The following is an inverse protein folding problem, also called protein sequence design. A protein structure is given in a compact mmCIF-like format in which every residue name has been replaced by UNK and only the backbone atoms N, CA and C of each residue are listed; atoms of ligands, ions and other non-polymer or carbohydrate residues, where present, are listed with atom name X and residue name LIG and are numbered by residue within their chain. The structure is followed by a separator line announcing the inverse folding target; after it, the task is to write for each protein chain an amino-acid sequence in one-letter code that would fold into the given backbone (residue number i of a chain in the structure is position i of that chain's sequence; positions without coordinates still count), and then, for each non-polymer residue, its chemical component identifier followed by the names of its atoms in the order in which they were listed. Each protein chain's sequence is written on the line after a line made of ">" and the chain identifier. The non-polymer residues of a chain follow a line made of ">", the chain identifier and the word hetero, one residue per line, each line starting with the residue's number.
data_IF_540035571342
#
_entry.id   IF_540035571342
#
_cell.length_a   1.000
_cell.length_b   1.000
_cell.length_c   1.000
_cell.angle_alpha   90.00
_cell.angle_beta   90.00
_cell.angle_gamma   90.00
#
_symmetry.space_group_name_H-M   'P 1'
#
loop_
_entity.id
_entity.type
_entity.pdbx_description
1 polymer ?
#
# COMPACT_ATOMS: atom_id res chain seq x y z
N UNK A 1 -24.04 3.44 33.52
CA UNK A 1 -24.75 2.74 34.32
C UNK A 1 -24.49 1.20 33.52
N UNK A 2 -22.98 0.65 34.11
CA UNK A 2 -23.06 -0.41 32.80
C UNK A 2 -23.57 -2.00 33.15
N UNK A 3 -24.30 -2.64 32.35
CA UNK A 3 -24.62 -3.65 32.79
C UNK A 3 -23.81 -5.01 32.43
N UNK A 4 -24.01 -5.33 34.04
CA UNK A 4 -22.63 -6.62 34.01
C UNK A 4 -23.71 -8.07 33.72
N UNK A 5 -23.04 -8.06 32.35
CA UNK A 5 -23.35 -9.54 31.71
C UNK A 5 -23.49 -10.53 33.23
N UNK A 6 -24.30 -11.25 33.56
CA UNK A 6 -25.07 -12.11 34.29
C UNK A 6 -24.32 -13.58 33.70
N UNK A 7 -23.64 -13.87 34.13
CA UNK A 7 -23.55 -15.65 33.42
C UNK A 7 -24.36 -16.43 33.68
N UNK A 8 -25.44 -17.29 33.61
CA UNK A 8 -26.19 -18.14 33.58
C UNK A 8 -25.31 -19.03 34.37
N UNK A 9 -25.87 -19.50 35.74
CA UNK A 9 -25.70 -20.23 36.97
C UNK A 9 -25.78 -21.96 36.19
N UNK A 10 -24.38 -22.10 36.72
CA UNK A 10 -23.97 -23.76 36.26
C UNK A 10 -24.54 -24.73 37.30
N UNK A 11 -25.44 -25.56 37.69
CA UNK A 11 -25.84 -26.69 38.24
C UNK A 11 -25.61 -28.07 38.24
N UNK A 12 -25.03 -28.44 39.35
CA UNK A 12 -24.46 -29.98 39.42
C UNK A 12 -26.10 -30.85 38.98
N UNK A 13 -25.99 -31.72 38.61
CA UNK A 13 -27.13 -32.51 37.63
C UNK A 13 -27.16 -33.82 38.69
N UNK A 14 -26.23 -33.75 40.06
CA UNK A 14 -26.94 -34.65 41.10
C UNK A 14 -27.64 -34.21 41.99
N UNK A 15 -27.14 -33.11 42.55
CA UNK A 15 -28.13 -32.58 43.96
C UNK A 15 -28.43 -30.66 43.62
N UNK A 16 -28.57 -30.77 42.54
CA UNK A 16 -28.91 -29.44 41.61
C UNK A 16 -28.61 -28.15 42.43
N UNK A 17 -27.61 -28.03 43.12
CA UNK A 17 -26.60 -27.03 43.57
C UNK A 17 -25.89 -26.23 42.56
N UNK A 18 -26.68 -24.91 42.66
CA UNK A 18 -26.13 -23.55 41.52
C UNK A 18 -24.90 -23.46 41.66
N UNK A 19 -23.89 -22.69 40.93
CA UNK A 19 -22.54 -22.26 40.97
C UNK A 19 -22.50 -21.54 39.74
N UNK A 20 -21.87 -19.81 40.10
CA UNK A 20 -21.56 -19.06 39.33
C UNK A 20 -20.07 -19.52 38.31
N UNK A 21 -19.55 -20.26 38.47
CA UNK A 21 -18.63 -20.76 38.59
C UNK A 21 -18.01 -22.32 37.93
N UNK A 22 -17.62 -22.41 37.24
CA UNK A 22 -17.33 -23.91 36.83
C UNK A 22 -16.39 -25.13 37.42
N UNK A 23 -15.61 -23.92 38.05
CA UNK A 23 -14.55 -24.09 39.13
C UNK A 23 -15.16 -24.77 40.69
N UNK A 24 -16.41 -23.73 40.86
CA UNK A 24 -16.95 -24.04 41.85
C UNK A 24 -17.81 -25.55 41.85
N UNK A 25 -18.60 -26.07 40.83
CA UNK A 25 -19.36 -27.08 40.70
C UNK A 25 -18.09 -28.50 40.44
N UNK A 26 -16.89 -27.90 40.12
CA UNK A 26 -16.03 -29.09 39.61
C UNK A 26 -15.62 -29.58 41.60
N UNK A 27 -15.34 -27.99 42.19
CA UNK A 27 -14.77 -28.32 43.56
C UNK A 27 -15.92 -29.08 44.72
N UNK A 28 -17.11 -28.89 44.16
CA UNK A 28 -18.29 -29.40 44.65
C UNK A 28 -18.18 -30.97 43.98
N UNK A 29 -18.49 -30.92 42.87
CA UNK A 29 -18.37 -32.65 42.55
C UNK A 29 -17.27 -33.51 43.07
N UNK A 30 -16.01 -32.94 43.57
CA UNK A 30 -14.82 -33.87 43.90
C UNK A 30 -15.25 -34.03 45.16
N UNK A 31 -15.83 -33.34 46.38
CA UNK A 31 -16.31 -33.25 48.06
C UNK A 31 -17.27 -33.91 48.40
N UNK A 32 -18.69 -33.93 47.11
CA UNK A 32 -20.30 -34.67 47.54
C UNK A 32 -20.22 -35.74 46.70
N UNK A 33 -19.69 -35.76 45.80
CA UNK A 33 -19.57 -36.67 44.71
C UNK A 33 -18.74 -37.64 43.92
N UNK A 34 -17.66 -38.04 44.43
CA UNK A 34 -16.35 -38.09 44.56
C UNK A 34 -16.26 -39.74 43.70
N UNK A 35 -17.36 -40.55 43.41
CA UNK A 35 -17.93 -41.38 42.40
C UNK A 35 -17.55 -40.97 40.85
N UNK A 36 -18.17 -39.60 40.87
CA UNK A 36 -18.17 -39.24 39.50
C UNK A 36 -16.82 -38.47 38.91
N UNK A 37 -16.30 -38.90 37.78
CA UNK A 37 -14.79 -37.99 37.07
C UNK A 37 -15.01 -36.59 36.86
N UNK A 38 -14.35 -35.84 37.51
CA UNK A 38 -14.47 -34.49 36.99
C UNK A 38 -13.70 -33.89 36.36
N UNK A 39 -13.80 -34.43 35.04
CA UNK A 39 -13.20 -34.16 33.37
C UNK A 39 -12.93 -32.85 33.26
N UNK A 40 -11.29 -31.92 33.80
CA UNK A 40 -11.41 -30.95 33.37
C UNK A 40 -10.56 -30.93 32.21
N UNK A 41 -10.93 -30.23 31.21
CA UNK A 41 -10.68 -30.43 29.53
C UNK A 41 -9.56 -29.79 29.44
N UNK A 42 -8.26 -30.60 29.34
CA UNK A 42 -6.86 -30.09 29.49
C UNK A 42 -6.88 -28.97 28.57
N UNK A 43 -6.18 -27.83 28.76
CA UNK A 43 -5.31 -26.90 28.40
C UNK A 43 -4.23 -26.52 26.98
N UNK A 44 -3.25 -28.32 27.74
CA UNK A 44 -2.17 -28.32 26.53
C UNK A 44 -2.39 -29.53 25.42
N UNK A 45 -2.39 -29.49 24.87
CA UNK A 45 -2.74 -29.89 23.45
C UNK A 45 -1.15 -30.52 22.95
N UNK A 46 -1.27 -31.98 22.38
CA UNK A 46 0.15 -32.76 22.34
C UNK A 46 0.22 -32.14 20.48
N UNK A 47 1.54 -31.86 20.05
CA UNK A 47 1.67 -31.74 18.86
C UNK A 47 1.76 -32.53 17.74
N UNK A 48 1.42 -33.82 18.29
CA UNK A 48 1.74 -35.39 17.75
C UNK A 48 0.66 -36.50 17.80
N UNK A 49 -0.27 -36.11 18.40
CA UNK A 49 -1.79 -36.39 18.81
C UNK A 49 -2.70 -35.92 19.15
N UNK A 50 -4.05 -36.54 19.40
CA UNK A 50 -5.10 -35.58 19.57
C UNK A 50 -5.35 -35.71 20.78
N UNK A 51 -4.65 -35.95 21.78
CA UNK A 51 -4.86 -36.20 23.97
C UNK A 51 -4.39 -34.69 24.53
N UNK A 52 -4.77 -34.23 25.20
CA UNK A 52 -4.59 -33.14 25.61
C UNK A 52 -4.70 -33.46 27.21
N UNK A 53 -3.83 -32.06 28.10
CA UNK A 53 -3.43 -32.72 29.05
C UNK A 53 -3.71 -30.89 29.77
N UNK A 54 -3.82 -31.24 31.44
CA UNK A 54 -3.92 -30.06 32.19
C UNK A 54 -2.88 -29.29 32.59
N UNK A 55 -1.62 -29.53 32.71
CA UNK A 55 -0.59 -29.09 33.06
C UNK A 55 0.30 -29.18 31.74
N UNK A 56 1.44 -28.83 31.89
CA UNK A 56 2.79 -28.82 30.85
C UNK A 56 3.61 -29.82 31.00
N UNK A 57 3.66 -29.80 32.73
CA UNK A 57 4.37 -31.40 32.95
C UNK A 57 3.76 -32.57 32.27
N UNK A 58 2.37 -32.81 32.72
CA UNK A 58 1.80 -33.49 31.82
C UNK A 58 2.17 -34.25 30.34
N UNK A 59 1.81 -32.95 29.79
CA UNK A 59 2.17 -33.35 28.59
C UNK A 59 3.61 -33.39 28.16
N UNK A 60 4.45 -32.94 29.01
CA UNK A 60 6.18 -33.22 28.73
C UNK A 60 6.49 -35.10 29.00
N UNK A 61 5.93 -35.49 30.00
CA UNK A 61 5.91 -36.78 30.77
C UNK A 61 5.31 -37.80 29.41
N UNK A 62 4.00 -37.18 28.91
CA UNK A 62 3.51 -37.66 27.89
C UNK A 62 4.34 -38.22 26.18
N UNK A 63 5.02 -37.10 26.12
CA UNK A 63 5.78 -36.82 25.14
C UNK A 63 7.25 -38.00 25.22
N UNK A 64 7.54 -38.00 26.29
CA UNK A 64 9.13 -38.36 26.79
C UNK A 64 8.67 -40.32 26.75
N UNK A 65 7.50 -40.58 27.25
CA UNK A 65 6.68 -42.08 27.62
C UNK A 65 6.21 -42.62 26.14
N UNK A 66 5.21 -41.50 25.36
CA UNK A 66 4.41 -42.04 24.19
C UNK A 66 4.59 -41.89 22.75
N UNK A 67 5.63 -40.88 22.94
CA UNK A 67 6.22 -40.19 21.89
C UNK A 67 7.56 -40.58 21.43
N UNK A 68 8.79 -41.63 22.94
CA UNK A 68 9.87 -41.42 22.71
C UNK A 68 11.03 -40.34 22.45
N UNK A 69 10.21 -38.17 22.89
CA UNK A 69 10.66 -37.55 22.49
C UNK A 69 11.82 -37.19 23.68
N UNK A 70 13.16 -36.85 23.83
CA UNK A 70 14.23 -36.61 24.72
C UNK A 70 14.15 -35.25 24.96
N UNK A 71 13.43 -34.72 26.34
CA UNK A 71 13.39 -33.12 26.26
C UNK A 71 14.81 -33.34 27.22
N UNK A 72 14.91 -31.65 26.53
CA UNK A 72 16.63 -31.57 26.93
C UNK A 72 16.19 -30.37 27.81
N UNK A 73 16.80 -30.27 29.35
CA UNK A 73 16.46 -28.98 30.31
C UNK A 73 18.02 -28.50 30.66
N UNK A 74 18.14 -27.40 30.65
CA UNK A 74 19.35 -26.12 31.06
C UNK A 74 19.19 -25.50 32.40
N UNK A 75 19.77 -25.16 33.32
CA UNK A 75 19.90 -24.92 34.29
C UNK A 75 20.89 -23.70 34.87
N UNK A 76 20.42 -22.41 34.70
CA UNK A 76 21.56 -21.22 34.20
C UNK A 76 21.14 -20.13 35.65
N UNK A 77 21.88 -19.93 36.47
CA UNK A 77 22.10 -18.51 37.23
C UNK A 77 22.91 -17.13 36.57
N UNK A 78 22.12 -15.88 36.77
CA UNK A 78 22.25 -14.57 36.42
C UNK A 78 22.15 -13.46 36.93
N UNK A 79 22.97 -12.68 37.29
CA UNK A 79 23.27 -11.39 38.58
C UNK A 79 22.79 -10.51 37.92
N UNK A 80 22.22 -9.90 37.09
CA UNK A 80 21.69 -9.07 36.37
C UNK A 80 20.75 -9.32 35.42
N UNK A 81 19.65 -8.51 34.69
CA UNK A 81 18.66 -8.40 33.80
C UNK A 81 19.23 -8.43 32.58
N UNK A 82 20.44 -8.06 32.55
CA UNK A 82 21.37 -7.75 30.98
C UNK A 82 21.51 -8.81 30.38
N UNK A 83 22.69 -9.85 31.61
CA UNK A 83 23.39 -11.19 31.06
C UNK A 83 22.10 -11.88 31.06
N UNK A 84 21.10 -12.17 32.03
CA UNK A 84 19.72 -12.96 31.46
C UNK A 84 19.31 -12.74 30.03
N UNK A 85 18.91 -11.51 29.78
CA UNK A 85 18.69 -10.88 28.32
C UNK A 85 19.67 -11.15 27.54
N UNK A 86 21.17 -10.84 27.28
CA UNK A 86 21.67 -11.29 26.20
C UNK A 86 21.52 -12.91 26.51
N UNK A 87 22.21 -13.50 27.21
CA UNK A 87 21.90 -15.20 27.26
C UNK A 87 20.49 -15.74 26.69
N UNK A 88 19.27 -14.78 26.52
CA UNK A 88 17.74 -15.53 26.17
C UNK A 88 18.05 -14.77 24.82
N UNK A 89 18.65 -13.72 24.32
CA UNK A 89 18.65 -13.20 23.05
C UNK A 89 19.71 -14.34 21.78
N UNK A 90 20.28 -14.70 22.87
CA UNK A 90 21.42 -15.65 22.21
C UNK A 90 21.08 -16.82 22.06
N UNK A 91 20.07 -17.53 22.86
CA UNK A 91 19.43 -19.10 22.69
C UNK A 91 18.54 -18.93 21.56
N UNK A 92 17.29 -17.44 21.52
CA UNK A 92 16.39 -17.22 20.60
C UNK A 92 16.74 -17.34 19.16
N UNK A 93 18.12 -16.73 18.59
CA UNK A 93 18.91 -16.57 17.28
C UNK A 93 19.14 -18.36 17.40
N UNK A 94 19.85 -19.04 18.21
CA UNK A 94 20.32 -19.86 17.74
C UNK A 94 18.60 -21.11 17.84
N UNK A 95 18.19 -20.97 18.55
CA UNK A 95 17.05 -21.75 18.21
C UNK A 95 15.92 -21.29 16.76
N UNK A 96 16.30 -20.10 16.36
CA UNK A 96 15.30 -19.64 15.70
C UNK A 96 13.85 -19.68 15.87
N UNK A 97 13.43 -19.56 17.05
CA UNK A 97 12.52 -19.23 18.45
C UNK A 97 12.33 -18.23 19.29
N UNK A 98 11.49 -18.04 19.40
CA UNK A 98 10.91 -16.72 21.02
C UNK A 98 9.97 -16.93 21.92
N UNK A 99 10.21 -16.72 22.80
CA UNK A 99 9.99 -17.35 24.18
C UNK A 99 9.17 -15.86 24.91
N UNK A 100 8.11 -15.29 24.60
CA UNK A 100 7.30 -14.86 25.45
C UNK A 100 6.74 -14.97 26.56
N UNK A 101 7.04 -13.80 27.42
CA UNK A 101 6.20 -13.91 28.79
C UNK A 101 4.84 -14.26 28.88
N UNK A 102 4.27 -15.37 29.42
CA UNK A 102 2.96 -15.78 29.66
C UNK A 102 2.31 -15.26 30.91
N UNK A 103 2.76 -15.08 31.84
CA UNK A 103 2.32 -14.57 33.31
C UNK A 103 3.49 -14.62 33.89
N UNK A 104 3.06 -14.30 35.50
CA UNK A 104 4.23 -13.84 36.13
C UNK A 104 3.45 -14.53 37.96
N UNK A 105 4.10 -14.63 38.77
CA UNK A 105 3.45 -14.78 40.27
C UNK A 105 4.55 -14.15 40.94
N UNK A 106 4.14 -12.95 42.09
CA UNK A 106 4.96 -12.74 42.85
C UNK A 106 4.53 -12.98 44.46
N UNK A 107 5.22 -13.49 45.00
CA UNK A 107 5.13 -13.60 46.45
C UNK A 107 5.76 -12.60 47.17
N UNK A 108 5.07 -11.45 48.08
CA UNK A 108 5.34 -10.46 48.46
C UNK A 108 6.59 -10.61 50.13
N UNK A 109 6.31 -11.58 50.70
CA UNK A 109 6.96 -12.03 51.64
C UNK A 109 8.36 -12.92 51.57
N UNK A 110 8.64 -12.82 50.23
CA UNK A 110 9.80 -13.10 50.56
C UNK A 110 10.40 -12.35 48.89
N UNK A 111 10.30 -11.70 48.50
CA UNK A 111 10.93 -10.89 47.49
C UNK A 111 10.67 -11.15 46.12
N UNK A 112 10.56 -12.39 45.90
CA UNK A 112 10.34 -14.02 44.89
C UNK A 112 9.50 -13.47 43.71
N UNK A 113 10.08 -13.53 42.61
CA UNK A 113 9.48 -13.36 41.17
C UNK A 113 9.52 -14.59 40.43
N UNK A 114 8.51 -14.92 39.97
CA UNK A 114 8.63 -15.72 39.18
C UNK A 114 7.74 -16.01 37.36
N UNK A 115 8.62 -15.52 36.76
CA UNK A 115 7.91 -15.61 35.46
C UNK A 115 8.19 -16.81 34.24
N UNK A 116 6.70 -17.16 33.66
CA UNK A 116 6.77 -17.96 32.78
C UNK A 116 6.87 -17.48 31.84
N UNK A 117 7.68 -18.12 30.71
CA UNK A 117 7.76 -17.66 29.53
C UNK A 117 7.92 -19.00 28.65
N UNK A 118 6.89 -19.08 27.36
CA UNK A 118 6.51 -19.72 26.56
C UNK A 118 6.92 -19.53 25.16
N UNK A 119 7.53 -20.97 24.05
CA UNK A 119 7.55 -20.56 23.18
C UNK A 119 6.14 -19.49 22.16
N UNK A 120 6.60 -18.54 21.57
CA UNK A 120 5.53 -17.72 20.93
C UNK A 120 4.39 -18.07 19.72
N UNK A 121 5.04 -19.64 19.29
CA UNK A 121 4.42 -20.75 18.56
C UNK A 121 3.37 -21.16 19.30
N UNK A 122 3.42 -21.48 21.00
CA UNK A 122 2.73 -22.69 21.19
C UNK A 122 1.07 -21.66 21.75
N UNK A 123 0.18 -22.82 21.68
CA UNK A 123 -0.89 -22.51 22.15
C UNK A 123 -1.45 -22.13 20.81
N UNK A 124 -3.47 -22.30 20.84
CA UNK A 124 -4.10 -22.00 19.79
C UNK A 124 -4.49 -20.07 19.67
N UNK A 125 -4.96 -20.41 18.51
CA UNK A 125 -5.42 -18.89 18.00
C UNK A 125 -7.04 -18.76 18.60
N UNK A 126 -7.45 -18.12 19.21
CA UNK A 126 -8.77 -17.79 19.84
C UNK A 126 -9.46 -16.26 18.84
N UNK A 127 -10.02 -16.42 17.90
CA UNK A 127 -11.08 -14.99 16.85
C UNK A 127 -11.74 -15.17 17.78
N UNK A 128 -11.70 -13.39 17.60
CA UNK A 128 -12.60 -12.16 18.14
C UNK A 128 -13.62 -12.87 17.45
N UNK A 129 -15.22 -12.70 18.35
CA UNK A 129 -16.45 -12.67 17.74
C UNK A 129 -16.50 -11.61 16.59
N UNK A 130 -16.60 -10.23 16.93
CA UNK A 130 -16.58 -8.89 16.10
C UNK A 130 -16.13 -8.68 15.18
N UNK A 131 -15.16 -9.63 14.60
CA UNK A 131 -14.15 -9.45 13.96
C UNK A 131 -14.26 -8.87 12.27
N UNK A 132 -14.46 -7.99 11.87
CA UNK A 132 -14.93 -6.65 10.32
C UNK A 132 -13.72 -7.41 9.88
N UNK A 133 -12.52 -7.81 10.02
CA UNK A 133 -11.39 -8.12 9.36
C UNK A 133 -11.12 -9.64 9.00
N UNK A 134 -11.11 -9.86 7.44
CA UNK A 134 -10.15 -11.33 7.53
C UNK A 134 -9.17 -11.73 7.73
N UNK A 135 -9.16 -13.12 7.90
CA UNK A 135 -7.89 -13.20 8.60
C UNK A 135 -7.03 -13.70 7.70
N UNK A 136 -5.28 -13.22 8.12
CA UNK A 136 -3.65 -13.40 7.29
C UNK A 136 -4.19 -14.47 6.52
N UNK A 137 -3.77 -14.50 5.24
CA UNK A 137 -3.53 -15.69 4.29
C UNK A 137 -2.50 -16.53 5.23
N UNK A 138 -1.62 -15.78 5.72
CA UNK A 138 -0.14 -16.75 6.09
C UNK A 138 -1.12 -17.31 7.39
N UNK A 139 -1.83 -17.02 7.91
CA UNK A 139 -2.30 -17.87 9.37
C UNK A 139 -2.31 -16.86 10.33
N UNK A 140 -2.28 -17.52 11.79
CA UNK A 140 -1.91 -17.43 12.56
C UNK A 140 -0.35 -17.35 13.07
N UNK A 141 0.33 -17.23 13.89
CA UNK A 141 1.38 -17.23 14.59
C UNK A 141 1.38 -18.63 15.20
N UNK A 142 0.66 -18.50 15.91
CA UNK A 142 0.10 -20.01 16.75
C UNK A 142 0.09 -21.49 16.06
N UNK A 143 0.70 -22.16 16.60
CA UNK A 143 0.67 -23.46 16.06
C UNK A 143 -0.30 -24.73 15.86
N UNK A 144 -1.56 -23.98 17.45
CA UNK A 144 -2.47 -24.80 17.18
C UNK A 144 -2.39 -26.01 18.34
N UNK A 145 -1.53 -26.49 18.69
CA UNK A 145 -0.82 -27.42 19.68
C UNK A 145 -0.55 -26.30 20.94
N UNK A 146 0.23 -27.03 21.98
CA UNK A 146 1.52 -26.65 23.16
C UNK A 146 2.46 -27.24 22.52
N UNK A 147 3.06 -25.81 22.28
CA UNK A 147 4.86 -26.23 22.44
C UNK A 147 5.56 -26.67 23.81
N UNK A 148 6.56 -27.37 23.87
CA UNK A 148 6.79 -27.83 25.47
C UNK A 148 7.85 -26.88 25.70
N UNK A 149 8.67 -26.62 24.78
CA UNK A 149 9.82 -25.41 24.85
C UNK A 149 9.24 -24.14 25.70
N UNK A 150 9.72 -24.02 26.87
CA UNK A 150 9.83 -23.36 27.91
C UNK A 150 10.48 -22.79 29.04
N UNK A 151 10.72 -21.95 29.37
CA UNK A 151 11.66 -20.85 30.27
C UNK A 151 10.89 -20.62 31.60
N UNK A 152 11.00 -21.36 32.97
CA UNK A 152 11.29 -20.52 33.89
C UNK A 152 11.96 -19.68 34.46
N UNK A 153 11.67 -18.16 34.75
CA UNK A 153 12.95 -17.72 35.36
C UNK A 153 12.05 -16.82 37.17
N UNK A 154 12.74 -17.57 37.84
CA UNK A 154 13.03 -16.94 39.16
C UNK A 154 13.93 -15.89 39.69
N UNK A 155 13.39 -14.54 39.84
CA UNK A 155 14.58 -13.42 40.07
C UNK A 155 13.86 -13.29 41.85
N UNK A 156 15.35 -13.38 42.38
CA UNK A 156 15.40 -12.92 43.76
C UNK A 156 16.23 -11.99 44.22
N UNK A 157 15.58 -10.81 45.37
CA UNK A 157 16.65 -9.85 46.03
C UNK A 157 16.60 -10.25 47.23
N UNK A 158 18.14 -10.61 47.30
CA UNK A 158 18.65 -10.49 48.64
C UNK A 158 19.60 -10.11 49.00
N UNK A 159 19.28 -9.28 50.33
CA UNK A 159 20.72 -8.01 50.62
C UNK A 159 21.30 -7.33 49.41
N UNK A 160 20.42 -6.58 48.61
CA UNK A 160 20.72 -5.93 47.56
C UNK A 160 21.04 -6.71 46.45
N UNK A 161 21.34 -8.06 46.37
CA UNK A 161 22.09 -8.99 45.21
C UNK A 161 20.65 -9.45 44.44
N UNK A 162 20.68 -8.89 43.02
CA UNK A 162 19.80 -10.27 42.52
C UNK A 162 20.23 -10.72 41.90
N UNK A 163 19.61 -12.38 42.00
CA UNK A 163 19.76 -13.43 41.52
C UNK A 163 18.69 -14.05 40.72
N UNK A 164 19.08 -14.59 39.44
CA UNK A 164 18.26 -14.65 38.33
C UNK A 164 18.13 -15.71 38.26
N UNK A 165 17.54 -17.23 38.77
CA UNK A 165 17.37 -18.26 38.22
C UNK A 165 16.66 -18.96 37.29
N UNK A 166 17.18 -19.63 36.24
CA UNK A 166 16.80 -19.92 34.70
C UNK A 166 16.25 -21.45 34.52
N UNK A 167 15.24 -22.00 34.78
CA UNK A 167 15.05 -23.45 34.04
C UNK A 167 14.84 -22.99 32.42
N UNK A 168 15.26 -24.05 31.95
CA UNK A 168 14.67 -23.91 30.15
C UNK A 168 14.76 -25.44 29.87
N UNK A 169 13.34 -25.54 29.12
CA UNK A 169 13.11 -26.86 28.55
C UNK A 169 13.49 -25.86 26.47
N UNK A 170 14.47 -27.27 26.03
CA UNK A 170 14.77 -26.24 24.32
C UNK A 170 14.02 -27.35 23.49
N UNK A 171 13.54 -28.37 23.44
CA UNK A 171 13.01 -29.71 22.31
C UNK A 171 11.61 -28.32 21.99
N UNK A 172 11.56 -27.95 20.86
CA UNK A 172 10.51 -27.81 20.56
C UNK A 172 9.37 -28.97 19.79
N UNK A 173 7.93 -29.19 19.69
CA UNK A 173 7.13 -30.13 19.24
C UNK A 173 6.49 -29.34 19.07
N UNK A 174 5.71 -30.12 17.81
CA UNK A 174 4.18 -29.62 17.00
C UNK A 174 4.48 -28.45 15.94
N UNK A 175 5.75 -28.11 15.62
CA UNK A 175 5.89 -26.94 14.65
C UNK A 175 7.19 -26.59 14.41
N UNK A 176 7.46 -26.25 12.87
CA UNK A 176 8.79 -25.82 12.33
C UNK A 176 8.87 -24.64 12.76
N UNK A 177 10.41 -24.60 12.67
CA UNK A 177 11.06 -23.17 13.29
C UNK A 177 11.32 -22.51 11.94
N UNK A 178 10.62 -21.54 11.84
CA UNK A 178 10.09 -20.70 10.67
C UNK A 178 10.51 -19.17 10.78
N UNK A 179 11.83 -19.04 10.52
CA UNK A 179 12.37 -17.47 10.50
C UNK A 179 11.33 -16.46 10.21
N UNK A 180 10.43 -17.00 8.75
CA UNK A 180 9.45 -15.91 8.93
C UNK A 180 8.29 -15.50 9.72
N UNK A 181 7.96 -16.42 10.57
CA UNK A 181 7.70 -15.92 12.09
C UNK A 181 7.79 -15.11 13.35
N UNK A 182 8.88 -15.17 13.21
CA UNK A 182 9.66 -14.32 14.24
C UNK A 182 9.37 -13.19 14.61
N UNK A 183 9.21 -12.27 15.20
CA UNK A 183 9.59 -10.65 15.14
C UNK A 183 10.87 -10.40 14.62
N UNK A 184 10.62 -9.02 14.42
CA UNK A 184 11.95 -7.92 14.31
C UNK A 184 12.21 -7.82 15.71
N UNK A 185 13.30 -7.85 16.01
CA UNK A 185 14.19 -7.53 17.35
C UNK A 185 13.65 -5.77 17.68
N UNK A 186 13.23 -5.39 18.53
CA UNK A 186 13.58 -3.86 19.19
C UNK A 186 14.57 -3.19 18.68
N UNK A 187 15.81 -3.22 18.78
CA UNK A 187 17.21 -2.20 18.21
C UNK A 187 16.83 -2.47 16.54
N UNK A 188 16.59 -3.64 15.99
CA UNK A 188 15.75 -3.90 14.48
C UNK A 188 14.96 -2.63 13.76
N UNK A 189 13.99 -2.75 14.93
CA UNK A 189 12.38 -1.64 14.67
C UNK A 189 13.81 -0.40 14.77
N UNK A 190 14.16 0.13 15.47
CA UNK A 190 14.62 1.33 16.11
C UNK A 190 15.28 2.13 14.76
N UNK A 191 15.93 0.90 14.45
CA UNK A 191 16.95 1.05 13.10
C UNK A 191 16.33 1.67 11.83
N UNK A 192 15.58 0.42 11.73
CA UNK A 192 14.71 0.55 10.71
C UNK A 192 14.12 2.29 10.74
N UNK A 193 13.22 2.64 11.90
CA UNK A 193 12.47 4.24 12.14
C UNK A 193 13.38 4.90 11.52
N UNK A 194 14.82 5.05 12.46
CA UNK A 194 15.56 6.00 12.04
C UNK A 194 16.01 6.69 10.84
N UNK A 195 15.85 5.20 9.74
CA UNK A 195 16.46 4.96 8.19
C UNK A 195 14.63 5.72 7.60
N UNK A 196 13.84 5.22 7.85
CA UNK A 196 12.63 5.87 7.87
C UNK A 196 12.57 7.58 8.05
N UNK A 197 12.40 7.92 9.23
CA UNK A 197 12.81 9.49 9.75
C UNK A 197 13.79 9.93 8.70
N UNK A 198 14.93 9.82 8.35
CA UNK A 198 15.92 10.38 7.33
C UNK A 198 15.35 10.60 5.99
N UNK A 199 14.14 10.11 5.94
CA UNK A 199 13.58 10.24 4.38
C UNK A 199 14.11 9.18 3.37
N UNK A 200 14.68 8.17 3.87
CA UNK A 200 15.12 7.03 2.84
C UNK A 200 13.97 6.84 2.28
N UNK A 201 13.93 6.32 1.05
CA UNK A 201 13.08 5.69 0.01
C UNK A 201 12.73 4.00 0.70
N UNK A 202 11.72 3.43 1.22
CA UNK A 202 11.31 1.97 1.56
C UNK A 202 12.23 1.38 0.82
N UNK A 203 12.68 1.64 -0.82
CA UNK A 203 13.02 0.30 -1.59
C UNK A 203 14.23 0.12 -1.36
N UNK A 204 15.20 1.40 -0.81
CA UNK A 204 16.82 1.25 -0.83
C UNK A 204 16.97 0.81 1.14
N UNK A 205 15.77 1.10 2.08
CA UNK A 205 15.64 0.27 3.19
C UNK A 205 15.65 -0.91 2.71
N UNK A 206 14.69 -1.59 1.96
CA UNK A 206 14.70 -2.75 1.78
C UNK A 206 15.89 -3.76 1.25
N UNK A 207 16.41 -3.35 0.06
CA UNK A 207 17.61 -3.36 -0.33
C UNK A 207 18.80 -3.51 1.01
N UNK A 208 19.20 -2.50 1.49
CA UNK A 208 19.96 -2.86 2.26
C UNK A 208 19.64 -3.50 3.43
N UNK A 209 18.88 -3.76 4.09
CA UNK A 209 18.00 -5.54 4.87
C UNK A 209 18.62 -6.58 4.55
N UNK A 210 18.80 -7.16 3.19
CA UNK A 210 18.88 -7.70 1.94
C UNK A 210 20.10 -7.64 1.48
N UNK A 211 21.55 -7.13 1.50
CA UNK A 211 22.45 -6.94 1.32
C UNK A 211 23.61 -8.22 2.14
N UNK A 212 23.00 -8.09 2.86
CA UNK A 212 24.02 -9.49 3.78
C UNK A 212 22.44 -10.88 4.24
N UNK A 213 22.03 -10.75 3.23
CA UNK A 213 21.04 -11.86 3.33
C UNK A 213 21.45 -13.23 3.69
N UNK A 214 20.66 -13.95 5.00
CA UNK A 214 20.30 -14.75 5.58
C UNK A 214 19.29 -15.29 5.70
N UNK A 215 18.70 -16.59 5.43
CA UNK A 215 17.58 -17.19 5.73
C UNK A 215 17.08 -17.64 7.62
N UNK A 216 18.17 -17.51 8.02
CA UNK A 216 17.73 -17.59 9.74
C UNK A 216 17.90 -16.62 9.84
N UNK A 217 18.02 -15.42 9.44
CA UNK A 217 17.13 -13.99 10.29
C UNK A 217 15.91 -13.44 9.83
N UNK A 218 15.14 -12.73 11.07
CA UNK A 218 13.79 -12.42 10.49
C UNK A 218 13.85 -10.83 9.89
N UNK A 219 15.57 -10.21 10.01
CA UNK A 219 15.81 -8.97 9.82
C UNK A 219 15.94 -9.10 8.27
N UNK A 220 15.91 -10.32 7.33
CA UNK A 220 16.84 -10.03 6.06
C UNK A 220 15.43 -10.65 5.29
N UNK A 221 14.13 -10.52 6.00
CA UNK A 221 12.95 -10.95 5.37
C UNK A 221 11.91 -9.94 5.80
N UNK A 222 12.40 -8.40 5.89
CA UNK A 222 11.82 -7.28 6.06
C UNK A 222 10.79 -7.28 4.96
N UNK A 223 9.94 -6.74 5.10
CA UNK A 223 8.78 -6.97 3.49
C UNK A 223 8.31 -4.85 3.99
N UNK A 224 7.98 -4.33 3.24
CA UNK A 224 7.36 -3.02 2.94
C UNK A 224 6.23 -2.87 3.90
N UNK A 225 5.28 -3.52 3.86
CA UNK A 225 4.34 -3.69 5.02
C UNK A 225 5.04 -3.53 6.59
N UNK A 226 6.06 -4.79 6.88
CA UNK A 226 6.72 -4.00 7.90
C UNK A 226 7.08 -2.25 7.97
N UNK A 227 8.12 -2.39 7.47
CA UNK A 227 8.46 -1.16 7.30
C UNK A 227 6.49 0.65 7.74
N UNK A 228 5.85 -0.30 6.95
CA UNK A 228 4.69 1.05 7.19
C UNK A 228 3.94 0.37 8.55
N UNK A 229 3.76 -0.47 9.60
CA UNK A 229 3.62 -0.88 10.37
C UNK A 229 4.60 -0.63 11.62
N UNK A 230 5.76 -0.24 11.45
CA UNK A 230 6.89 0.55 12.35
C UNK A 230 6.69 2.05 11.86
N UNK A 231 6.48 2.59 10.81
CA UNK A 231 5.94 4.11 10.61
C UNK A 231 5.03 4.77 11.84
N UNK A 232 4.32 3.64 11.58
CA UNK A 232 2.90 3.96 12.58
C UNK A 232 2.88 3.95 13.84
N UNK A 233 3.35 2.88 14.22
CA UNK A 233 4.08 2.84 15.73
C UNK A 233 4.69 3.15 16.08
N UNK A 234 5.75 4.28 15.24
CA UNK A 234 7.01 5.06 15.73
C UNK A 234 6.14 6.50 15.67
N UNK A 235 5.08 6.22 14.88
CA UNK A 235 4.61 7.74 14.73
C UNK A 235 5.53 8.89 13.68
N UNK A 236 6.15 7.93 12.90
CA UNK A 236 7.24 8.74 12.18
C UNK A 236 6.05 9.68 10.80
N UNK A 237 5.85 10.81 10.37
CA UNK A 237 5.08 11.84 9.46
C UNK A 237 5.58 10.95 8.42
N UNK A 238 5.03 11.13 7.60
CA UNK A 238 4.84 10.93 6.11
C UNK A 238 5.25 12.41 5.86
N UNK A 239 6.57 13.31 5.30
CA UNK A 239 6.76 14.07 4.73
C UNK A 239 6.07 14.67 3.83
N UNK A 240 4.86 14.30 3.12
CA UNK A 240 4.19 14.00 2.37
C UNK A 240 3.04 14.38 2.71
N UNK A 241 2.09 14.43 3.89
CA UNK A 241 1.17 14.23 4.45
C UNK A 241 0.79 14.94 5.86
N UNK A 242 0.19 16.12 5.86
CA UNK A 242 0.15 17.59 6.46
C UNK A 242 -1.20 17.29 7.32
N UNK A 243 -2.08 16.80 6.76
CA UNK A 243 -3.52 16.37 7.55
C UNK A 243 -3.81 15.19 7.48
N UNK A 244 -5.00 14.72 7.80
CA UNK A 244 -5.62 13.34 7.81
C UNK A 244 -6.86 13.51 6.70
N UNK A 245 -7.16 14.94 6.27
CA UNK A 245 -8.10 15.23 5.16
C UNK A 245 -6.72 15.68 4.01
N UNK A 246 -7.21 14.95 2.85
CA UNK A 246 -6.36 15.13 1.59
C UNK A 246 -6.48 16.17 1.18
N UNK A 247 -7.41 17.13 1.04
CA UNK A 247 -7.60 18.05 0.72
C UNK A 247 -6.43 19.68 1.54
N UNK A 248 -7.45 19.72 2.71
CA UNK A 248 -6.24 20.25 3.77
C UNK A 248 -5.02 20.26 3.71
N UNK A 249 -4.54 18.61 3.60
CA UNK A 249 -2.89 18.77 3.31
C UNK A 249 -2.84 19.08 1.76
N UNK A 250 -2.85 19.15 0.81
CA UNK A 250 -2.85 19.44 -0.58
C UNK A 250 -2.70 21.38 -0.47
N UNK A 251 -3.57 22.25 1.06
CA UNK A 251 -3.97 23.10 0.78
C UNK A 251 -2.47 23.77 1.70
N UNK A 252 -1.94 22.97 2.69
CA UNK A 252 -0.83 23.48 3.25
C UNK A 252 0.31 23.21 2.24
N UNK A 253 0.46 22.29 1.92
CA UNK A 253 1.67 21.98 0.47
C UNK A 253 1.51 23.55 -0.25
N UNK A 254 0.62 23.73 -0.76
CA UNK A 254 0.64 24.85 -1.87
C UNK A 254 0.94 25.92 -1.00
N UNK A 255 0.57 26.26 0.15
CA UNK A 255 0.73 27.26 1.01
C UNK A 255 2.15 27.21 1.22
N UNK A 256 2.80 26.28 1.45
CA UNK A 256 4.01 26.03 1.79
C UNK A 256 5.12 26.45 0.06
N UNK A 257 4.64 26.03 -0.41
CA UNK A 257 5.41 25.73 -2.09
C UNK A 257 5.56 27.39 -2.54
N UNK A 258 4.17 28.15 -2.29
CA UNK A 258 3.97 29.77 -2.80
C UNK A 258 5.04 30.66 -1.64
N UNK A 259 5.09 30.17 -0.58
CA UNK A 259 6.40 31.11 0.41
C UNK A 259 7.73 30.49 -0.07
N UNK A 260 8.03 29.77 -0.47
CA UNK A 260 9.67 28.89 -1.00
C UNK A 260 9.98 30.24 -2.12
N UNK A 261 11.81 30.63 -1.93
CA UNK A 261 11.75 31.47 -3.45
C UNK A 261 11.53 30.77 -4.92
N UNK A 262 11.11 29.73 -4.66
CA UNK A 262 11.23 29.56 -6.00
C UNK A 262 9.14 29.71 -6.56
N UNK A 263 8.84 30.14 -7.53
CA UNK A 263 7.25 30.55 -8.30
C UNK A 263 7.07 29.26 -8.39
N UNK A 264 7.06 28.29 -8.31
CA UNK A 264 6.45 26.79 -8.26
C UNK A 264 4.68 26.88 -8.96
N UNK A 265 4.25 27.60 -8.47
CA UNK A 265 2.77 27.72 -8.23
C UNK A 265 2.29 28.79 -9.49
N UNK A 266 1.79 28.48 -10.39
CA UNK A 266 0.99 29.14 -11.60
C UNK A 266 -0.30 29.59 -11.38
N UNK A 267 -0.96 28.36 -10.97
CA UNK A 267 -2.56 28.88 -10.31
C UNK A 267 -2.92 27.60 -9.37
N UNK A 268 -3.78 28.36 -8.19
CA UNK A 268 -4.01 27.28 -7.01
C UNK A 268 -5.38 27.99 -7.09
N UNK A 269 -6.36 26.79 -6.45
CA UNK A 269 -7.63 27.55 -6.38
C UNK A 269 -7.90 25.75 -5.57
N UNK A 270 -8.60 26.26 -4.36
CA UNK A 270 -8.79 25.36 -3.41
C UNK A 270 -10.67 24.76 -3.69
N UNK A 271 -10.74 23.66 -3.59
CA UNK A 271 -12.54 23.57 -3.31
C UNK A 271 -12.94 24.35 -2.58
N UNK A 272 -14.63 25.08 -2.66
CA UNK A 272 -14.99 25.32 -1.59
C UNK A 272 -14.39 27.11 -2.15
N UNK A 273 -13.49 27.69 -2.82
CA UNK A 273 -12.95 28.86 -3.28
C UNK A 273 -13.30 29.96 -4.71
N UNK A 274 -13.61 30.56 -5.20
CA UNK A 274 -13.96 31.10 -6.11
C UNK A 274 -12.77 31.66 -6.55
N UNK A 275 -12.35 32.26 -8.13
CA UNK A 275 -11.67 33.02 -8.74
C UNK A 275 -12.14 33.97 -9.11
N UNK A 276 -12.00 35.56 -8.41
CA UNK A 276 -12.81 36.44 -8.87
C UNK A 276 -13.09 36.81 -10.30
N UNK A 277 -11.48 36.31 -10.86
CA UNK A 277 -11.34 37.07 -12.34
C UNK A 277 -11.88 35.81 -13.36
N UNK A 278 -12.00 35.12 -13.04
CA UNK A 278 -13.15 33.61 -13.53
C UNK A 278 -14.14 33.33 -13.25
N UNK A 279 -15.56 33.78 -13.45
CA UNK A 279 -17.08 33.72 -12.83
C UNK A 279 -17.30 32.10 -13.28
N UNK A 280 -16.73 31.77 -14.51
CA UNK A 280 -17.10 30.27 -15.06
C UNK A 280 -16.28 29.53 -14.37
N UNK A 281 -15.48 29.27 -13.37
CA UNK A 281 -14.97 28.43 -12.17
C UNK A 281 -15.77 28.52 -10.82
N UNK A 282 -16.65 27.50 -11.12
CA UNK A 282 -17.62 27.04 -9.49
C UNK A 282 -16.87 26.85 -8.42
N UNK A 283 -17.67 27.08 -7.65
CA UNK A 283 -17.03 26.92 -6.09
C UNK A 283 -16.37 25.31 -5.57
N UNK A 284 -16.95 24.20 -6.38
CA UNK A 284 -16.79 22.86 -6.56
C UNK A 284 -15.44 22.45 -7.08
N UNK A 285 -15.03 23.73 -7.99
CA UNK A 285 -14.13 23.29 -9.49
C UNK A 285 -12.59 23.47 -8.34
N UNK A 286 -11.66 22.41 -9.18
CA UNK A 286 -10.44 22.28 -7.84
C UNK A 286 -9.32 22.48 -9.51
N UNK A 287 -8.30 23.76 -9.22
CA UNK A 287 -7.14 23.70 -9.99
C UNK A 287 -5.69 23.98 -9.44
N UNK A 288 -4.91 23.05 -9.95
CA UNK A 288 -3.47 23.57 -9.05
C UNK A 288 -2.68 23.43 -10.58
N UNK A 289 -2.25 24.28 -10.84
CA UNK A 289 -1.42 24.17 -12.04
C UNK A 289 0.45 24.45 -11.45
N UNK A 290 1.19 24.17 -12.14
CA UNK A 290 2.54 23.73 -11.68
C UNK A 290 3.68 24.13 -12.65
N UNK A 291 4.62 24.71 -12.43
CA UNK A 291 5.78 25.16 -13.65
C UNK A 291 6.74 25.50 -13.00
N UNK A 292 7.83 25.15 -12.75
CA UNK A 292 9.14 25.30 -12.48
C UNK A 292 10.25 25.70 -12.90
N UNK A 293 11.38 27.08 -12.32
CA UNK A 293 12.26 27.44 -13.13
C UNK A 293 12.94 27.31 -14.34
N UNK A 294 12.86 26.04 -14.18
CA UNK A 294 13.72 24.84 -15.16
C UNK A 294 12.72 24.60 -16.45
N UNK A 295 11.99 24.31 -16.01
CA UNK A 295 10.53 24.00 -16.90
C UNK A 295 10.24 25.29 -17.78
N UNK A 296 10.02 26.52 -17.44
CA UNK A 296 9.93 27.78 -18.11
C UNK A 296 11.02 28.06 -18.46
N UNK A 297 12.09 27.53 -18.44
CA UNK A 297 13.30 28.19 -19.08
C UNK A 297 13.03 27.08 -20.75
N UNK A 298 12.71 25.44 -20.14
CA UNK A 298 12.83 24.77 -21.73
C UNK A 298 11.38 25.10 -22.51
N UNK A 299 10.24 25.69 -21.86
CA UNK A 299 9.13 26.17 -22.69
C UNK A 299 9.43 27.90 -23.06
N UNK A 300 10.32 28.30 -22.91
CA UNK A 300 10.67 29.40 -23.62
C UNK A 300 11.75 29.18 -24.62
N UNK A 301 12.89 28.00 -24.46
CA UNK A 301 13.61 27.98 -25.23
C UNK A 301 12.92 26.98 -26.48
N UNK A 302 11.92 25.94 -26.56
CA UNK A 302 11.70 25.16 -27.31
C UNK A 302 9.72 24.97 -27.52
N UNK A 303 9.20 25.93 -27.09
CA UNK A 303 7.94 25.96 -26.86
C UNK A 303 7.56 27.07 -28.58
N UNK A 304 8.41 27.97 -29.19
CA UNK A 304 8.16 27.94 -30.40
C UNK A 304 8.14 27.42 -31.84
N UNK A 305 8.18 26.02 -31.52
CA UNK A 305 8.64 24.92 -32.54
C UNK A 305 6.67 24.58 -32.51
N UNK A 306 6.97 23.47 -31.58
CA UNK A 306 5.91 22.74 -30.99
C UNK A 306 5.49 22.58 -29.77
N UNK A 307 4.10 22.67 -29.48
CA UNK A 307 3.83 22.72 -28.24
C UNK A 307 2.47 21.73 -27.89
N UNK A 308 2.56 20.17 -27.37
CA UNK A 308 2.05 19.57 -26.85
C UNK A 308 0.94 19.01 -25.59
N UNK A 309 -0.19 19.07 -26.13
CA UNK A 309 -0.80 19.51 -24.29
C UNK A 309 -1.54 17.85 -24.84
N UNK A 310 -1.82 17.08 -23.41
CA UNK A 310 -2.64 15.81 -23.15
C UNK A 310 -3.27 15.75 -21.89
N UNK A 311 -4.00 15.50 -21.49
CA UNK A 311 -4.95 15.15 -20.01
C UNK A 311 -4.67 13.55 -19.96
N UNK A 312 -4.82 13.11 -18.93
CA UNK A 312 -4.66 11.77 -18.23
C UNK A 312 -6.25 11.99 -16.98
N UNK A 313 -6.90 10.95 -17.51
CA UNK A 313 -8.16 10.88 -16.80
C UNK A 313 -8.30 9.18 -15.66
N UNK A 314 -8.59 9.30 -14.97
CA UNK A 314 -9.06 8.12 -14.00
C UNK A 314 -7.53 7.63 -13.11
N UNK A 315 -6.72 8.48 -12.93
CA UNK A 315 -5.34 8.25 -12.07
C UNK A 315 -5.33 8.54 -10.75
N UNK A 316 -6.63 8.98 -9.97
CA UNK A 316 -6.89 9.22 -9.11
C UNK A 316 -7.99 8.88 -8.38
N UNK A 317 -8.25 9.05 -7.03
CA UNK A 317 -9.40 8.34 -6.71
C UNK A 317 -10.55 9.79 -6.35
N UNK A 318 -10.16 10.99 -6.53
CA UNK A 318 -11.02 11.70 -6.77
C UNK A 318 -11.35 12.14 -8.67
N UNK A 319 -11.30 11.61 -9.24
CA UNK A 319 -11.34 11.71 -10.76
C UNK A 319 -10.63 13.12 -11.15
N UNK A 320 -9.60 13.55 -10.52
CA UNK A 320 -8.84 15.03 -11.17
C UNK A 320 -8.04 14.27 -12.49
N UNK A 321 -8.23 15.34 -13.43
CA UNK A 321 -7.37 14.96 -14.40
C UNK A 321 -6.35 15.85 -14.42
N UNK A 322 -5.14 15.24 -14.80
CA UNK A 322 -3.81 15.70 -15.15
C UNK A 322 -3.43 15.98 -16.83
N UNK A 323 -3.67 17.20 -16.57
CA UNK A 323 -3.25 18.18 -17.77
C UNK A 323 -1.76 18.43 -17.99
N UNK A 324 -0.89 17.76 -18.90
CA UNK A 324 -0.05 18.30 -18.87
C UNK A 324 0.91 18.85 -20.79
N UNK A 325 1.64 19.84 -20.29
CA UNK A 325 2.19 20.86 -21.33
C UNK A 325 3.37 20.27 -21.41
N UNK A 326 4.00 19.66 -22.99
CA UNK A 326 5.36 19.49 -23.50
C UNK A 326 5.63 20.25 -24.83
N UNK A 327 7.30 19.89 -24.67
CA UNK A 327 7.46 20.63 -25.62
C UNK A 327 8.96 19.25 -26.46
N UNK A 328 9.18 19.78 -27.48
CA UNK A 328 10.35 18.33 -27.62
C UNK A 328 11.75 19.17 -27.67
N UNK A 329 12.90 18.42 -27.79
CA UNK A 329 13.90 19.09 -28.14
C UNK A 329 14.15 19.06 -29.64
N UNK A 330 16.30 19.32 -29.36
CA UNK A 330 16.39 18.93 -30.95
C UNK A 330 16.40 17.62 -31.20
N UNK A 331 16.41 16.39 -30.60
CA UNK A 331 16.37 15.18 -30.68
C UNK A 331 15.14 14.57 -30.69
N UNK A 332 14.04 15.74 -30.52
CA UNK A 332 12.55 14.99 -30.78
C UNK A 332 12.21 14.28 -29.24
N UNK A 333 12.74 14.32 -28.40
CA UNK A 333 12.47 13.95 -27.06
C UNK A 333 11.00 15.05 -26.28
N UNK A 334 9.89 14.10 -26.07
CA UNK A 334 9.19 15.16 -25.21
C UNK A 334 9.51 15.41 -23.65
N UNK A 335 9.61 16.88 -23.30
CA UNK A 335 9.86 17.49 -22.24
C UNK A 335 8.70 17.84 -21.40
N UNK A 336 8.29 17.39 -20.16
CA UNK A 336 6.95 18.30 -19.94
C UNK A 336 7.23 19.77 -19.22
N UNK A 337 6.45 20.70 -19.34
CA UNK A 337 6.84 21.84 -18.78
C UNK A 337 6.15 22.86 -18.04
N UNK A 338 4.84 22.33 -18.06
CA UNK A 338 3.50 22.65 -16.74
C UNK A 338 2.70 21.38 -17.07
N UNK A 339 2.22 21.45 -15.47
CA UNK A 339 1.25 20.76 -15.18
C UNK A 339 -0.40 21.50 -14.70
N UNK A 340 -1.35 20.93 -14.91
CA UNK A 340 -2.67 21.14 -14.53
C UNK A 340 -3.10 20.08 -13.92
N UNK A 341 -3.40 19.92 -12.39
CA UNK A 341 -4.35 19.23 -12.24
C UNK A 341 -5.93 20.09 -12.18
N UNK A 342 -6.78 19.19 -12.11
CA UNK A 342 -8.50 19.82 -12.12
C UNK A 342 -9.45 18.91 -12.02
N UNK A 343 -10.50 19.32 -11.59
CA UNK A 343 -11.20 18.72 -10.94
C UNK A 343 -12.62 18.32 -12.63
N UNK A 344 -12.18 18.84 -13.77
CA UNK A 344 -12.83 19.13 -14.75
C UNK A 344 -11.93 19.56 -15.97
N UNK A 345 -12.23 18.93 -17.07
CA UNK A 345 -11.33 19.72 -18.25
C UNK A 345 -11.91 20.54 -19.18
N UNK A 346 -12.26 21.94 -19.32
CA UNK A 346 -12.63 22.62 -20.73
C UNK A 346 -12.02 24.34 -20.60
N UNK A 347 -12.50 24.99 -21.66
CA UNK A 347 -11.52 25.77 -22.17
C UNK A 347 -11.60 27.29 -21.42
N UNK A 348 -12.62 27.29 -20.50
CA UNK A 348 -12.78 28.41 -18.95
C UNK A 348 -11.66 27.64 -17.30
N UNK A 349 -11.11 26.24 -17.38
CA UNK A 349 -10.55 26.16 -16.98
C UNK A 349 -8.64 25.97 -17.16
N UNK A 350 -8.67 25.67 -18.58
CA UNK A 350 -7.55 25.97 -19.37
C UNK A 350 -6.94 27.49 -19.34
N UNK A 351 -8.11 28.65 -19.79
CA UNK A 351 -7.94 30.16 -19.75
C UNK A 351 -7.00 30.44 -18.75
N UNK A 352 -7.19 30.45 -16.98
CA UNK A 352 -6.10 30.90 -16.39
C UNK A 352 -5.19 30.42 -16.12
N UNK A 353 -5.61 28.67 -16.73
CA UNK A 353 -3.45 27.88 -16.50
C UNK A 353 -2.25 29.08 -17.73
N UNK A 354 -3.14 28.96 -18.97
CA UNK A 354 -2.33 29.48 -20.13
C UNK A 354 -1.48 30.88 -19.44
N UNK A 355 -3.10 31.67 -18.48
CA UNK A 355 -2.48 32.92 -19.03
C UNK A 355 -1.55 33.16 -17.54
N UNK A 356 -1.86 32.55 -16.99
CA UNK A 356 -0.44 32.33 -15.73
C UNK A 356 0.98 31.88 -16.45
N UNK A 357 1.21 31.01 -17.62
CA UNK A 357 2.15 30.73 -18.28
C UNK A 357 2.61 32.22 -18.90
N UNK A 358 1.01 32.74 -19.58
CA UNK A 358 1.77 34.08 -20.17
C UNK A 358 2.27 34.69 -19.78
N UNK A 359 1.86 35.12 -18.59
CA UNK A 359 2.20 36.00 -17.37
C UNK A 359 4.21 35.90 -16.94
N UNK A 360 4.18 35.06 -16.77
CA UNK A 360 5.97 34.09 -16.88
C UNK A 360 6.72 34.36 -18.64
N UNK A 361 6.00 34.18 -19.54
CA UNK A 361 6.28 34.15 -20.67
C UNK A 361 5.65 34.87 -21.53
N UNK A 362 6.11 35.90 -21.39
CA UNK A 362 4.79 37.29 -22.79
C UNK A 362 5.17 37.08 -24.03
N UNK A 363 6.13 36.52 -24.19
CA UNK A 363 6.89 36.44 -25.53
C UNK A 363 6.23 35.15 -26.10
N UNK A 364 5.66 34.35 -25.48
CA UNK A 364 5.52 32.62 -25.85
C UNK A 364 4.48 32.90 -27.42
N UNK A 365 5.25 32.18 -28.45
CA UNK A 365 5.00 32.26 -29.33
C UNK A 365 4.98 30.50 -29.88
N UNK A 366 3.41 30.44 -30.46
CA UNK A 366 4.27 28.66 -30.91
C UNK A 366 3.87 28.24 -32.73
N UNK A 367 4.47 27.61 -33.41
CA UNK A 367 4.12 27.71 -34.78
C UNK A 367 2.90 26.59 -34.67
N UNK A 368 3.43 25.30 -33.99
CA UNK A 368 2.26 24.05 -34.07
C UNK A 368 1.57 23.99 -32.56
N UNK A 369 0.67 23.99 -32.12
CA UNK A 369 -0.23 23.33 -31.60
C UNK A 369 -1.27 21.61 -31.78
N UNK A 370 0.09 20.72 -31.40
CA UNK A 370 -0.69 19.57 -30.99
C UNK A 370 -1.53 19.39 -29.85
N UNK A 371 -2.69 18.73 -29.99
CA UNK A 371 -3.99 17.98 -29.04
C UNK A 371 -4.37 17.09 -29.27
N UNK A 372 -5.42 16.50 -28.46
CA UNK A 372 -6.31 15.29 -28.47
C UNK A 372 -7.53 16.23 -29.62
N UNK A 373 -8.49 15.02 -30.10
CA UNK A 373 -9.30 15.58 -30.85
C UNK A 373 -10.80 16.45 -30.08
N UNK A 374 -10.07 17.82 -29.06
CA UNK A 374 -11.21 18.37 -28.62
C UNK A 374 -10.69 20.07 -29.04
N UNK A 375 -11.78 20.68 -29.34
CA UNK A 375 -11.23 21.86 -29.34
C UNK A 375 -11.53 22.75 -28.20
N UNK A 376 -10.61 22.56 -26.83
CA UNK A 376 -10.95 22.91 -25.29
C UNK A 376 -9.91 23.62 -25.20
N UNK A 377 -8.76 22.93 -25.76
CA UNK A 377 -7.21 23.19 -25.66
C UNK A 377 -7.06 24.26 -26.78
N UNK A 378 -7.48 24.31 -28.07
CA UNK A 378 -7.08 25.47 -28.68
C UNK A 378 -8.04 26.39 -28.31
N UNK A 379 -9.28 26.29 -28.21
CA UNK A 379 -9.73 27.97 -28.28
C UNK A 379 -9.66 28.72 -26.91
N UNK A 380 -8.97 28.04 -25.66
CA UNK A 380 -8.17 28.35 -24.79
C UNK A 380 -6.94 29.56 -25.17
N UNK A 381 -6.04 28.67 -25.88
CA UNK A 381 -4.73 28.75 -26.54
C UNK A 381 -4.94 30.07 -27.44
N UNK A 382 -5.91 30.10 -28.33
CA UNK A 382 -6.11 31.47 -29.32
C UNK A 382 -6.52 32.55 -28.25
N UNK A 383 -7.52 32.45 -27.40
CA UNK A 383 -7.85 33.28 -26.37
C UNK A 383 -7.03 33.80 -25.78
N UNK A 384 -6.21 33.00 -24.52
CA UNK A 384 -5.01 33.72 -24.13
C UNK A 384 -3.67 34.06 -24.94
N UNK A 385 -3.13 33.71 -25.69
CA UNK A 385 -1.85 33.94 -26.82
C UNK A 385 -2.49 35.31 -27.87
N UNK A 386 -3.31 34.86 -27.91
CA UNK A 386 -3.95 35.92 -29.42
C UNK A 386 -3.03 35.24 -30.62
N UNK A 387 -2.87 34.23 -30.52
CA UNK A 387 -2.16 33.81 -31.99
C UNK A 387 -2.78 32.48 -32.64
N UNK A 388 -2.88 32.07 -33.70
CA UNK A 388 -3.26 31.28 -34.50
C UNK A 388 -2.43 30.11 -34.68
N UNK A 389 -1.92 28.97 -34.11
CA UNK A 389 -1.01 28.00 -34.55
C UNK A 389 -1.51 27.13 -35.21
N UNK A 390 -0.49 26.53 -35.95
CA UNK A 390 -1.37 25.56 -36.83
C UNK A 390 -1.82 24.08 -36.16
N UNK A 391 -2.70 23.96 -35.53
CA UNK A 391 -3.69 22.62 -34.99
C UNK A 391 -3.22 21.66 -35.54
N UNK A 392 -2.53 20.82 -34.85
CA UNK A 392 -2.39 19.08 -35.15
C UNK A 392 -2.87 18.21 -34.28
N UNK A 393 -3.57 17.05 -34.20
CA UNK A 393 -4.47 16.20 -33.97
C UNK A 393 -2.97 15.29 -33.27
N UNK A 394 -2.91 14.49 -32.33
CA UNK A 394 -2.07 13.61 -31.97
C UNK A 394 -2.10 12.51 -32.68
N UNK A 395 -1.50 11.61 -32.85
CA UNK A 395 -1.59 10.50 -34.04
C UNK A 395 -2.07 9.12 -33.53
N UNK A 396 -1.99 9.28 -31.95
CA UNK A 396 -1.78 8.29 -31.15
C UNK A 396 -4.02 8.27 -30.93
N UNK A 397 -4.40 9.33 -30.98
CA UNK A 397 -5.34 9.70 -30.37
C UNK A 397 -6.27 8.91 -31.59
N UNK A 398 -6.09 10.05 -33.23
CA UNK A 398 -6.89 9.93 -34.22
C UNK A 398 -6.44 8.01 -34.40
N UNK A 399 -5.48 7.71 -34.24
CA UNK A 399 -5.53 5.43 -34.45
C UNK A 399 -6.54 5.28 -33.54
N UNK A 400 -6.45 5.70 -32.18
CA UNK A 400 -7.14 5.04 -31.23
C UNK A 400 -9.03 5.25 -31.53
N UNK A 401 -9.16 6.29 -32.40
CA UNK A 401 -10.48 6.39 -32.15
C UNK A 401 -10.73 5.87 -33.69
N UNK A 402 -9.99 5.70 -34.54
CA UNK A 402 -10.07 5.44 -36.16
C UNK A 402 -10.42 3.25 -35.89
N UNK A 403 -9.40 3.00 -34.71
CA UNK A 403 -9.46 1.20 -34.55
C UNK A 403 -10.65 1.25 -34.14
N UNK A 404 -10.89 2.40 -32.77
CA UNK A 404 -12.33 1.97 -31.92
C UNK A 404 -13.71 1.78 -33.10
N UNK A 405 -13.79 2.50 -34.03
CA UNK A 405 -14.81 2.31 -35.12
C UNK A 405 -14.71 1.66 -35.84
N UNK A 406 -13.32 1.44 -36.27
CA UNK A 406 -13.20 -0.30 -37.28
C UNK A 406 -13.74 -0.94 -36.84
N UNK A 407 -13.14 -1.45 -35.56
CA UNK A 407 -14.09 -2.58 -34.67
C UNK A 407 -15.67 -2.71 -33.92
N UNK A 408 -16.21 -1.26 -34.43
CA UNK A 408 -18.16 -1.21 -33.99
C UNK A 408 -18.14 -0.92 -35.06
N UNK A 409 -17.64 -0.40 -36.37
CA UNK A 409 -18.32 -0.19 -37.53
C UNK A 409 -18.25 -0.98 -38.75
N UNK A 410 -16.89 -1.75 -38.12
CA UNK A 410 -16.76 -2.67 -39.71
C UNK A 410 -17.69 -4.05 -39.65
N UNK A 411 -18.21 -4.25 -40.26
CA UNK A 411 -19.23 -5.76 -40.34
C UNK A 411 -18.28 -6.52 -40.94
N UNK A 412 -17.47 -6.99 -41.96
CA UNK A 412 -16.97 -7.88 -41.93
C UNK A 412 -15.78 -8.25 -41.48
N UNK A 413 -15.14 -9.33 -40.32
CA UNK A 413 -14.10 -9.29 -40.01
C UNK A 413 -12.79 -9.14 -40.22
N UNK A 414 -13.25 -10.04 -41.83
CA UNK A 414 -11.88 -9.80 -42.38
C UNK A 414 -11.79 -8.55 -43.44
N UNK A 415 -11.96 -7.83 -43.40
CA UNK A 415 -11.72 -6.46 -43.91
C UNK A 415 -11.14 -5.46 -43.18
N UNK A 416 -11.46 -5.87 -41.81
CA UNK A 416 -10.84 -5.01 -40.63
C UNK A 416 -9.09 -5.28 -40.74
N UNK A 417 -8.40 -5.83 -40.65
CA UNK A 417 -7.30 -6.08 -40.88
C UNK A 417 -7.21 -5.74 -42.10
N UNK A 418 -7.43 -5.43 -43.26
CA UNK A 418 -6.92 -4.55 -44.43
C UNK A 418 -7.22 -3.38 -44.11
N UNK A 419 -8.43 -3.17 -44.34
CA UNK A 419 -8.29 -1.19 -43.40
C UNK A 419 -7.84 -0.48 -42.58
N UNK A 420 -7.18 -1.82 -41.33
CA UNK A 420 -6.06 -1.23 -40.31
C UNK A 420 -4.76 -1.09 -40.92
N UNK A 421 -4.39 -1.77 -42.22
CA UNK A 421 -2.91 -1.76 -42.76
C UNK A 421 -3.01 -0.44 -43.49
N UNK A 422 -4.15 -0.50 -44.38
CA UNK A 422 -4.32 0.55 -45.41
C UNK A 422 -4.28 2.00 -44.89
N UNK A 423 -5.03 2.28 -43.82
CA UNK A 423 -4.98 3.37 -42.87
C UNK A 423 -3.54 3.50 -42.30
N UNK A 424 -2.84 2.73 -41.87
CA UNK A 424 -1.60 2.91 -41.21
C UNK A 424 -0.65 3.76 -42.72
N UNK A 425 -0.82 3.19 -44.04
CA UNK A 425 0.18 2.95 -44.58
C UNK A 425 -0.11 4.62 -45.30
N UNK A 426 -1.86 5.36 -45.16
CA UNK A 426 -1.78 6.19 -45.66
C UNK A 426 -1.71 7.66 -44.67
N UNK A 427 -1.59 7.16 -43.50
CA UNK A 427 -1.45 8.29 -42.10
C UNK A 427 0.44 8.27 -42.31
N UNK A 428 0.77 7.64 -43.18
CA UNK A 428 3.08 7.46 -43.34
C UNK A 428 3.21 8.30 -44.44
N UNK A 429 2.02 8.35 -45.16
CA UNK A 429 2.36 8.51 -46.42
C UNK A 429 2.51 10.37 -46.25
N UNK A 430 3.50 11.13 -46.86
CA UNK A 430 4.29 12.23 -47.25
C UNK A 430 4.17 13.13 -47.92
N UNK A 431 3.70 12.70 -49.92
CA UNK A 431 3.80 13.00 -50.69
C UNK A 431 2.00 12.99 -50.85
N UNK A 432 1.77 14.37 -50.52
CA UNK A 432 0.34 15.05 -50.66
C UNK A 432 -0.61 14.66 -51.75
N UNK A 433 -0.03 13.97 -53.37
CA UNK A 433 -0.61 13.82 -54.07
C UNK A 433 -1.12 12.17 -53.93
N UNK A 434 0.15 11.38 -53.77
CA UNK A 434 -0.07 10.32 -53.28
C UNK A 434 -1.02 9.98 -52.03
N UNK A 435 -0.86 10.89 -51.04
CA UNK A 435 -2.12 10.36 -50.06
C UNK A 435 -3.54 10.37 -50.31
N UNK A 436 -3.85 11.90 -51.35
CA UNK A 436 -5.20 11.46 -51.55
C UNK A 436 -5.11 10.23 -52.67
N UNK A 437 -4.57 10.26 -53.38
CA UNK A 437 -4.66 8.79 -54.29
C UNK A 437 -5.66 7.94 -53.27
N UNK A 438 -4.24 8.10 -52.46
CA UNK A 438 -4.74 6.92 -51.16
C UNK A 438 -5.71 6.28 -50.97
N UNK A 439 -6.40 8.12 -49.82
CA UNK A 439 -7.53 7.62 -49.34
C UNK A 439 -9.07 7.51 -50.50
N UNK A 440 -8.60 8.44 -52.06
CA UNK A 440 -9.85 7.95 -52.75
C UNK A 440 -9.91 7.13 -53.39
N UNK A 441 -8.53 5.70 -53.62
CA UNK A 441 -8.93 4.26 -53.31
C UNK A 441 -9.29 3.66 -52.55
N UNK A 442 -9.38 4.25 -50.99
CA UNK A 442 -9.54 3.79 -50.15
C UNK A 442 -10.62 3.75 -49.53
N UNK A 443 -11.61 4.78 -49.80
CA UNK A 443 -12.95 5.26 -49.60
C UNK A 443 -13.58 4.44 -51.08
N UNK A 444 -13.32 4.50 -52.35
CA UNK A 444 -14.40 3.64 -53.06
C UNK A 444 -13.97 2.36 -53.35
N UNK A 445 -13.26 1.96 -52.46
CA UNK A 445 -13.17 0.32 -52.42
C UNK A 445 -14.23 -0.12 -51.09
N UNK A 446 -14.20 0.50 -49.74
CA UNK A 446 -15.07 0.19 -48.68
C UNK A 446 -16.53 1.04 -48.85
N UNK A 447 -16.56 1.72 -49.67
CA UNK A 447 -17.95 2.54 -49.63
C UNK A 447 -19.14 1.55 -49.48
N UNK A 448 -19.14 0.45 -50.53
CA UNK A 448 -20.24 -0.22 -50.54
C UNK A 448 -20.06 -0.80 -49.57
N UNK A 449 -19.68 -2.10 -48.94
CA UNK A 449 -19.54 -2.89 -47.95
C UNK A 449 -19.18 -2.12 -46.43
N UNK A 450 -18.55 -1.43 -46.39
CA UNK A 450 -18.15 -1.22 -45.22
C UNK A 450 -19.24 0.82 -45.11
N UNK A 451 -20.13 1.28 -45.40
CA UNK A 451 -20.37 2.11 -45.60
C UNK A 451 -20.33 3.27 -44.43
N UNK A 452 -21.13 2.38 -43.16
CA UNK A 452 -20.77 3.15 -41.76
C UNK A 452 -19.54 3.55 -41.49
N UNK A 453 -18.65 2.71 -41.77
CA UNK A 453 -17.20 3.39 -41.32
C UNK A 453 -16.63 4.20 -42.06
N UNK A 454 -17.04 3.97 -43.49
CA UNK A 454 -16.41 5.13 -44.87
C UNK A 454 -17.21 6.40 -44.27
N UNK A 455 -18.41 6.56 -43.92
CA UNK A 455 -19.33 7.66 -44.14
C UNK A 455 -18.76 8.42 -42.65
N UNK A 456 -18.10 7.60 -41.34
CA UNK A 456 -17.80 8.22 -39.83
C UNK A 456 -16.21 8.79 -40.90
N UNK A 457 -15.05 8.19 -41.73
CA UNK A 457 -13.92 8.26 -41.49
C UNK A 457 -13.93 9.54 -42.98
N UNK A 458 -14.71 9.49 -43.25
CA UNK A 458 -15.24 11.06 -44.50
C UNK A 458 -15.38 12.26 -43.73
N UNK A 459 -16.54 12.08 -42.67
CA UNK A 459 -17.11 13.19 -42.23
C UNK A 459 -15.88 13.84 -40.97
N UNK A 460 -15.11 12.77 -40.27
CA UNK A 460 -14.67 13.25 -39.16
C UNK A 460 -13.06 13.24 -39.38
N UNK A 461 -12.41 12.58 -40.36
CA UNK A 461 -10.52 12.84 -40.73
C UNK A 461 -10.68 13.30 -42.25
N UNK A 462 -11.24 12.63 -43.04
CA UNK A 462 -11.19 12.86 -44.95
C UNK A 462 -11.10 14.73 -44.75
N UNK A 463 -12.35 15.34 -44.21
CA UNK A 463 -12.67 16.82 -44.18
C UNK A 463 -11.42 17.41 -43.93
N UNK A 464 -10.51 17.06 -42.57
CA UNK A 464 -9.08 17.90 -41.18
C UNK A 464 -8.55 16.89 -41.73
N UNK A 465 -7.97 16.67 -42.97
CA UNK A 465 -6.35 15.93 -43.42
C UNK A 465 -5.04 16.14 -42.73
N UNK A 466 -5.49 18.10 -42.90
CA UNK A 466 -4.24 18.59 -42.98
C UNK A 466 -3.97 19.34 -41.49
N UNK A 467 -4.92 18.17 -40.56
CA UNK A 467 -4.80 18.45 -38.86
C UNK A 467 -3.77 16.97 -38.22
N UNK A 468 -3.94 15.96 -39.37
CA UNK A 468 -3.50 14.40 -38.56
C UNK A 468 -2.43 13.85 -39.95
N UNK A 469 -2.64 14.55 -41.20
CA UNK A 469 -1.85 13.51 -42.16
C UNK A 469 -1.11 14.53 -42.36
#
# INVERSE_FOLDING_TARGET
>A
MAESGSSQPIICEKCEISFTMRKGLNAHIRKFHPEQEVLVKGNQICGMCDRTFRTIALLQEHLESQHSICLKYVSETFYSDEEFLNWKEKIEKDSLSSFVLRNHSERKEMGKRLSYYICHRSGCFKPKEDRTRHLKASGSVKSGCTCPAIMNVTKQTVDDIVEISVRYQSVHVGHELETGKLRLMKAEKENLAADLNLGIPMSKILDKTRQNFSSTNRFSLTTRKDLRNIRRDFQLREESVYDANDSTSVDILVQKLMNESEDLVLIYKAMGQTLPNYPSIHQEDFLLGLMNDAQEKLLGLYGSSCIMIDSTHGTNQYGFELTTLMVHDENHEGLPVATLFSSRTGSDILLPFFESIKNRIPNLQTHVLMTDDTNSYLNAWELTFHAKPTHLLCIWHVNKNINRNINIKVKNSNNRSSIKTEIKDIVTEIDATTFNNLIGEFVERYKEEENSFIQYFETTYKRRAEKWA
#
